data_IF_974659587969
#
_entry.id   IF_974659587969
#
_cell.length_a   1.000
_cell.length_b   1.000
_cell.length_c   1.000
_cell.angle_alpha   90.00
_cell.angle_beta   90.00
_cell.angle_gamma   90.00
#
_symmetry.space_group_name_H-M   'P 1'
#
loop_
_entity.id
_entity.type
_entity.pdbx_description
1 polymer ?
#
# COMPACT_ATOMS: atom_id res chain seq x y z
N UNK A 1 -3.67 -28.70 11.75
CA UNK A 1 -2.42 -28.10 12.41
C UNK A 1 -2.14 -26.98 11.83
N UNK A 2 -2.28 -25.83 11.89
CA UNK A 2 -1.71 -24.45 11.82
C UNK A 2 -0.53 -24.32 11.94
N UNK A 3 0.41 -24.31 11.10
CA UNK A 3 1.97 -24.10 11.48
C UNK A 3 2.44 -22.93 11.84
N UNK A 4 1.52 -21.34 11.38
CA UNK A 4 1.75 -20.21 11.76
C UNK A 4 0.52 -19.80 12.22
N UNK A 5 0.01 -19.31 12.97
CA UNK A 5 -0.87 -18.63 13.60
C UNK A 5 -1.29 -17.29 12.61
N UNK A 6 -3.06 -16.79 12.94
CA UNK A 6 -2.92 -15.58 12.04
C UNK A 6 -2.72 -14.60 12.08
N UNK A 7 -1.95 -13.93 13.74
CA UNK A 7 -1.29 -13.15 14.46
C UNK A 7 0.21 -12.96 13.57
N UNK A 8 0.64 -14.05 13.33
CA UNK A 8 2.03 -14.26 12.84
C UNK A 8 2.08 -13.60 11.33
N UNK A 9 0.67 -14.27 10.77
CA UNK A 9 0.58 -13.67 9.29
C UNK A 9 0.29 -11.88 9.37
N UNK A 10 -0.57 -11.77 9.97
CA UNK A 10 -1.13 -10.57 10.10
C UNK A 10 0.70 -9.70 10.35
N UNK A 11 1.44 -9.97 11.29
CA UNK A 11 1.96 -9.56 11.65
C UNK A 11 3.89 -9.27 10.42
N UNK A 12 3.44 -10.64 9.97
CA UNK A 12 4.78 -10.70 8.37
C UNK A 12 4.01 -9.14 7.70
N UNK A 13 2.53 -9.37 7.17
CA UNK A 13 2.15 -8.57 6.51
C UNK A 13 2.48 -6.98 6.84
N UNK A 14 2.01 -6.28 7.68
CA UNK A 14 2.07 -5.15 8.46
C UNK A 14 3.88 -4.69 8.26
N UNK A 15 4.93 -5.69 8.42
CA UNK A 15 5.85 -5.40 7.83
C UNK A 15 6.32 -5.50 6.49
N UNK A 16 5.61 -6.12 6.26
CA UNK A 16 5.59 -5.81 4.25
C UNK A 16 5.22 -4.65 4.16
N UNK A 17 4.11 -4.12 4.68
CA UNK A 17 3.66 -2.97 4.74
C UNK A 17 4.71 -1.60 5.20
N UNK A 18 5.23 -2.02 5.56
CA UNK A 18 5.88 -0.64 6.38
C UNK A 18 7.51 -0.76 5.67
N UNK A 19 8.05 -1.72 5.22
CA UNK A 19 9.50 -1.69 4.34
C UNK A 19 9.20 -1.59 3.23
N UNK A 20 8.06 -2.17 2.46
CA UNK A 20 7.85 -2.08 1.04
C UNK A 20 6.85 -1.04 0.17
N UNK A 21 5.85 -1.20 1.02
CA UNK A 21 4.88 -0.07 0.40
C UNK A 21 4.81 1.14 0.47
N UNK A 22 4.77 1.15 1.93
CA UNK A 22 5.34 2.46 2.70
C UNK A 22 6.60 3.47 1.75
N UNK A 23 7.73 3.18 1.39
CA UNK A 23 8.69 3.54 0.61
C UNK A 23 8.09 3.83 -0.66
N UNK A 24 7.75 2.44 -1.33
CA UNK A 24 7.33 2.77 -2.56
C UNK A 24 6.54 4.10 -2.72
N UNK A 25 5.43 4.50 -2.17
CA UNK A 25 4.36 5.71 -2.34
C UNK A 25 4.78 6.39 -1.67
N UNK A 26 6.05 6.55 -0.74
CA UNK A 26 6.65 7.84 -0.59
C UNK A 26 7.56 8.17 -1.74
N UNK A 27 8.50 7.08 -2.90
CA UNK A 27 9.56 7.60 -3.51
C UNK A 27 8.79 7.68 -5.04
N UNK A 28 7.38 7.23 -5.59
CA UNK A 28 6.88 6.75 -6.46
C UNK A 28 5.80 8.43 -6.99
N UNK A 29 6.11 9.36 -6.43
CA UNK A 29 5.57 10.74 -6.99
C UNK A 29 5.98 11.39 -7.76
N UNK A 30 5.71 12.29 -8.27
CA UNK A 30 6.28 13.12 -9.48
C UNK A 30 7.43 14.02 -8.94
N UNK A 31 8.26 13.64 -9.81
CA UNK A 31 9.98 14.54 -9.34
C UNK A 31 10.46 14.70 -8.40
N UNK A 32 10.29 12.70 -7.59
CA UNK A 32 10.77 12.66 -6.43
C UNK A 32 9.92 13.01 -5.06
N UNK A 33 8.72 13.85 -4.86
CA UNK A 33 8.19 14.06 -4.12
C UNK A 33 6.84 12.89 -4.09
N UNK A 34 6.44 12.72 -2.57
CA UNK A 34 5.86 11.39 -2.21
C UNK A 34 4.29 11.78 -2.90
N UNK A 35 3.48 10.75 -3.11
CA UNK A 35 2.22 10.69 -3.41
C UNK A 35 1.26 10.94 -2.25
N UNK A 36 1.48 11.28 -1.38
CA UNK A 36 1.31 11.61 -0.19
C UNK A 36 0.70 13.47 -0.26
N UNK A 37 -0.18 13.61 -0.31
CA UNK A 37 -1.23 15.14 -0.04
C UNK A 37 -1.60 14.76 1.49
N UNK A 38 -3.13 14.63 1.96
CA UNK A 38 -3.18 14.58 3.19
C UNK A 38 -2.77 13.62 4.22
N UNK A 39 -1.52 12.71 3.59
CA UNK A 39 -1.53 11.33 4.68
C UNK A 39 -2.67 10.09 4.68
N UNK A 40 -4.23 10.83 4.26
CA UNK A 40 -5.01 9.80 4.34
C UNK A 40 -4.93 7.89 3.55
N UNK A 41 -4.13 8.12 2.38
CA UNK A 41 -4.02 7.09 1.99
C UNK A 41 -2.97 5.94 3.08
N UNK A 42 -1.89 6.56 3.77
CA UNK A 42 -1.36 6.07 4.81
C UNK A 42 -2.04 5.51 6.07
N UNK A 43 -3.00 6.82 6.10
CA UNK A 43 -3.71 6.14 7.92
C UNK A 43 -4.78 5.06 7.36
N UNK A 44 -5.00 5.22 6.46
CA UNK A 44 -6.02 3.82 5.73
C UNK A 44 -5.19 2.42 5.03
N UNK A 45 -4.50 2.27 5.32
CA UNK A 45 -3.56 1.24 4.46
C UNK A 45 -3.37 0.42 5.80
N UNK A 46 -4.53 -0.72 5.53
CA UNK A 46 -4.33 -1.51 6.06
C UNK A 46 -4.14 -2.95 6.06
N UNK A 47 -3.39 -4.35 6.95
CA UNK A 47 -3.24 -5.49 6.40
C UNK A 47 -4.46 -6.30 7.46
N UNK A 48 -5.27 -7.46 6.84
CA UNK A 48 -5.78 -7.99 7.71
C UNK A 48 -5.75 -9.50 7.33
N UNK A 49 -6.38 -10.87 8.41
CA UNK A 49 -6.00 -12.06 7.56
C UNK A 49 -7.48 -12.58 7.40
N UNK A 50 -8.03 -13.12 6.81
CA UNK A 50 -9.09 -14.06 6.20
C UNK A 50 -9.12 -15.23 6.04
N UNK A 51 -8.95 -15.90 7.27
CA UNK A 51 -8.86 -17.82 6.74
C UNK A 51 -7.01 -18.18 6.70
N UNK A 52 -6.96 -18.39 5.07
CA UNK A 52 -5.85 -18.75 4.98
C UNK A 52 -4.95 -17.83 3.83
N UNK A 53 -5.95 -16.45 4.34
CA UNK A 53 -5.82 -15.25 2.93
C UNK A 53 -5.12 -14.20 3.83
N UNK A 54 -4.09 -13.38 3.47
CA UNK A 54 -4.16 -12.20 3.78
C UNK A 54 -4.43 -11.09 2.81
N UNK A 55 -5.56 -10.30 3.32
CA UNK A 55 -5.75 -8.65 2.57
C UNK A 55 -4.77 -7.32 2.64
N UNK A 56 -4.07 -7.16 1.99
CA UNK A 56 -4.05 -5.46 2.06
C UNK A 56 -5.12 -4.72 1.41
N UNK A 57 -5.46 -3.97 2.10
CA UNK A 57 -6.66 -2.74 1.78
C UNK A 57 -6.20 -1.06 2.07
N UNK A 58 -6.49 -0.69 0.71
CA UNK A 58 -6.13 0.48 1.03
C UNK A 58 -7.71 1.77 0.04
N UNK A 59 -7.50 3.16 0.11
CA UNK A 59 -8.78 3.92 0.26
C UNK A 59 -8.77 3.50 -1.33
N UNK A 60 -10.02 3.47 -2.39
CA UNK A 60 -10.45 3.52 -3.46
C UNK A 60 -9.77 3.80 -4.43
N UNK A 61 -9.29 5.58 -4.69
CA UNK A 61 -8.22 5.94 -4.97
C UNK A 61 -6.64 5.71 -5.52
N UNK A 62 -6.52 4.86 -5.01
CA UNK A 62 -5.09 3.86 -5.17
C UNK A 62 -5.21 3.30 -6.36
N UNK A 63 -6.34 3.03 -7.23
CA UNK A 63 -6.28 2.52 -8.42
C UNK A 63 -5.47 4.05 -9.57
N UNK A 64 -6.05 5.19 -9.02
CA UNK A 64 -5.81 6.46 -9.91
C UNK A 64 -4.01 6.67 -8.95
N UNK A 65 -3.82 6.03 -7.88
CA UNK A 65 -2.48 6.22 -7.24
C UNK A 65 -1.50 4.98 -8.58
N UNK A 66 -2.17 4.43 -8.97
CA UNK A 66 -1.46 2.95 -8.92
C UNK A 66 -1.42 3.42 -11.08
N UNK A 67 -2.80 3.20 -11.27
CA UNK A 67 -2.82 3.35 -12.92
C UNK A 67 -2.69 5.06 -13.21
N UNK A 68 -2.96 6.03 -12.74
CA UNK A 68 -3.75 7.47 -13.22
C UNK A 68 -5.01 6.59 -13.43
N UNK A 69 -5.31 8.35 -13.97
CA UNK A 69 -6.84 8.23 -14.19
C UNK A 69 -6.96 8.79 -16.16
N UNK A 70 -7.55 8.23 -17.22
CA UNK A 70 -6.96 8.15 -18.28
C UNK A 70 -8.27 9.61 -18.35
N UNK A 71 -7.70 10.39 -19.58
CA UNK A 71 -8.75 11.57 -20.25
C UNK A 71 -9.99 10.94 -20.84
N UNK A 72 -10.82 12.28 -20.44
CA UNK A 72 -12.30 11.86 -20.80
C UNK A 72 -13.38 13.05 -19.79
N UNK A 73 -13.41 12.37 -18.98
CA UNK A 73 -14.52 12.42 -18.11
C UNK A 73 -13.75 13.85 -17.23
N UNK A 74 -14.73 14.67 -16.60
CA UNK A 74 -14.03 16.27 -15.62
C UNK A 74 -13.65 15.43 -14.47
N UNK A 75 -12.38 15.13 -13.95
CA UNK A 75 -12.57 15.06 -12.37
C UNK A 75 -13.23 15.79 -11.40
N UNK A 76 -13.68 15.14 -9.88
CA UNK A 76 -14.49 15.75 -9.02
C UNK A 76 -13.15 17.26 -8.46
N UNK A 77 -14.01 18.50 -8.81
CA UNK A 77 -12.95 19.45 -8.75
C UNK A 77 -12.90 19.77 -7.36
N UNK A 78 -14.15 18.98 -6.43
CA UNK A 78 -13.67 19.58 -4.75
C UNK A 78 -12.44 18.73 -4.25
N UNK A 79 -12.43 17.87 -4.75
CA UNK A 79 -11.32 16.30 -4.53
C UNK A 79 -9.87 17.24 -5.11
N UNK A 80 -10.16 17.75 -6.41
CA UNK A 80 -8.87 19.01 -6.49
C UNK A 80 -8.56 20.29 -5.30
N UNK A 81 -9.43 20.80 -5.46
CA UNK A 81 -9.75 21.89 -4.48
C UNK A 81 -8.92 21.69 -2.94
N UNK A 82 -9.73 20.51 -2.02
CA UNK A 82 -8.55 20.21 -0.55
C UNK A 82 -7.09 19.83 -0.90
N UNK A 83 -6.88 19.28 -2.55
CA UNK A 83 -5.76 18.86 -2.82
C UNK A 83 -4.71 19.97 -3.25
N UNK A 84 -5.49 21.12 -3.83
CA UNK A 84 -4.42 22.57 -4.53
C UNK A 84 -3.97 23.06 -3.18
N UNK A 85 -5.30 23.40 -1.90
CA UNK A 85 -5.15 23.63 -0.65
C UNK A 85 -4.02 23.11 0.13
N UNK A 86 -3.57 21.87 -0.16
CA UNK A 86 -2.81 21.07 0.54
C UNK A 86 -1.13 21.31 0.46
N UNK A 87 -1.07 20.84 -1.36
CA UNK A 87 -0.28 20.99 -2.48
C UNK A 87 0.56 22.62 -2.39
N UNK A 88 -0.31 23.21 -2.40
CA UNK A 88 0.48 24.62 -3.00
C UNK A 88 -0.04 25.96 -1.44
N UNK A 89 -0.72 25.61 -0.41
CA UNK A 89 -1.21 26.33 0.43
C UNK A 89 -1.69 27.27 -0.49
N UNK A 90 -2.71 27.21 -1.15
CA UNK A 90 -3.70 27.87 -1.64
C UNK A 90 -4.98 27.86 -1.13
N UNK A 91 -5.86 28.95 -1.01
CA UNK A 91 -6.80 28.78 -0.21
C UNK A 91 -8.26 29.61 -1.23
N UNK A 92 -9.29 29.73 -1.02
CA UNK A 92 -10.63 30.26 -1.23
C UNK A 92 -10.61 30.32 -3.01
N UNK A 93 -10.85 31.47 -3.98
CA UNK A 93 -10.50 31.24 -5.05
C UNK A 93 -9.32 30.80 -5.97
N UNK A 94 -8.00 31.27 -5.21
CA UNK A 94 -7.18 30.61 -5.76
C UNK A 94 -7.34 29.05 -5.73
N UNK A 95 -7.25 28.10 -4.66
CA UNK A 95 -7.48 26.96 -4.29
C UNK A 95 -8.58 26.48 -5.56
N UNK A 96 -9.62 27.34 -5.76
CA UNK A 96 -10.78 26.56 -7.02
C UNK A 96 -10.16 26.93 -8.16
N UNK A 97 -8.99 28.27 -8.37
CA UNK A 97 -8.73 28.31 -9.98
C UNK A 97 -7.61 27.07 -10.22
N UNK A 98 -6.78 27.15 -9.14
CA UNK A 98 -5.84 25.83 -9.23
C UNK A 98 -6.55 24.12 -9.98
N UNK A 99 -7.40 24.04 -8.71
CA UNK A 99 -7.97 22.67 -9.13
C UNK A 99 -8.97 22.83 -10.70
N UNK A 100 -9.42 23.73 -11.14
CA UNK A 100 -10.09 23.76 -12.15
C UNK A 100 -9.39 23.52 -13.49
N UNK A 101 -7.73 24.36 -13.18
CA UNK A 101 -7.06 23.93 -14.43
C UNK A 101 -6.41 22.64 -14.44
N UNK A 102 -6.42 21.95 -13.00
CA UNK A 102 -5.79 21.21 -13.52
C UNK A 102 -6.81 20.06 -13.43
N UNK A 103 -8.15 19.66 -13.33
CA UNK A 103 -9.73 19.15 -13.86
C UNK A 103 -9.58 19.12 -15.33
N UNK A 104 -9.03 20.28 -15.82
CA UNK A 104 -9.15 20.57 -17.43
C UNK A 104 -8.35 19.85 -18.02
N UNK A 105 -7.03 20.14 -17.36
CA UNK A 105 -5.77 19.75 -18.01
C UNK A 105 -5.79 17.63 -17.77
N UNK A 106 -6.50 17.48 -16.58
CA UNK A 106 -6.78 15.54 -16.43
C UNK A 106 -7.89 15.15 -17.43
N UNK A 107 -8.86 16.15 -17.68
CA UNK A 107 -10.08 15.58 -18.54
C UNK A 107 -9.42 15.52 -20.15
N UNK A 108 -8.35 16.42 -20.24
CA UNK A 108 -8.09 16.32 -22.07
C UNK A 108 -6.66 15.07 -22.37
N UNK A 109 -5.96 15.40 -21.08
CA UNK A 109 -4.69 14.28 -21.45
C UNK A 109 -4.53 12.88 -20.49
N UNK A 110 -5.48 12.94 -19.62
CA UNK A 110 -5.64 12.07 -17.79
C UNK A 110 -4.37 12.15 -17.06
N UNK A 111 -4.14 12.09 -16.14
CA UNK A 111 -3.10 12.32 -15.32
C UNK A 111 -1.78 11.40 -15.48
N UNK A 112 -0.44 12.48 -15.47
CA UNK A 112 0.82 12.45 -15.65
C UNK A 112 1.33 10.55 -15.22
N UNK A 113 0.52 10.16 -14.19
CA UNK A 113 0.77 8.49 -14.09
C UNK A 113 0.17 7.88 -15.35
N UNK A 114 -1.08 8.29 -15.82
CA UNK A 114 -2.02 7.30 -16.61
C UNK A 114 -0.85 7.41 -17.92
N UNK A 115 -0.10 8.96 -18.45
CA UNK A 115 0.64 9.07 -19.21
C UNK A 115 1.98 8.05 -19.61
N UNK A 116 2.48 7.97 -18.64
CA UNK A 116 3.70 7.50 -17.78
C UNK A 116 3.27 5.83 -17.53
N UNK A 117 1.83 5.13 -18.25
CA UNK A 117 1.96 3.83 -17.99
C UNK A 117 1.65 3.27 -16.64
N UNK A 118 1.47 4.11 -15.59
CA UNK A 118 1.29 3.49 -14.68
C UNK A 118 2.14 4.06 -13.25
N UNK A 119 2.09 3.47 -12.47
CA UNK A 119 3.47 3.75 -11.20
C UNK A 119 3.28 2.12 -10.48
N UNK A 120 5.16 2.12 -10.22
CA UNK A 120 4.88 0.49 -9.58
C UNK A 120 4.29 0.63 -8.31
N UNK A 121 3.40 1.24 -7.81
CA UNK A 121 3.06 1.23 -6.33
C UNK A 121 2.43 -0.30 -5.99
N UNK A 122 1.85 -0.69 -7.09
CA UNK A 122 1.09 -2.14 -6.38
C UNK A 122 2.23 -3.45 -6.61
N UNK A 123 3.03 -3.28 -7.77
CA UNK A 123 4.07 -4.50 -8.54
C UNK A 123 4.82 -4.24 -6.97
N UNK A 124 5.16 -3.32 -6.54
CA UNK A 124 6.15 -4.03 -5.11
C UNK A 124 5.79 -4.92 -4.45
N UNK A 125 4.57 -5.69 -4.83
CA UNK A 125 4.09 -6.31 -3.53
C UNK A 125 4.28 -8.11 -4.64
N UNK A 126 4.71 -7.89 -5.93
CA UNK A 126 5.18 -9.11 -6.29
C UNK A 126 7.01 -9.13 -6.97
N UNK A 127 7.63 -7.91 -6.45
CA UNK A 127 8.87 -7.93 -6.96
C UNK A 127 9.40 -8.87 -5.64
N UNK A 128 10.30 -9.60 -6.23
CA UNK A 128 11.58 -10.51 -5.74
C UNK A 128 12.15 -10.31 -4.79
N UNK A 129 12.87 -8.97 -4.00
CA UNK A 129 12.38 -8.49 -2.68
C UNK A 129 11.61 -8.99 -1.55
N UNK A 130 10.49 -8.24 -1.84
CA UNK A 130 9.15 -8.61 -0.68
C UNK A 130 8.89 -10.32 -0.84
N UNK A 131 9.12 -10.79 -2.05
CA UNK A 131 8.16 -12.57 -2.13
C UNK A 131 9.67 -13.04 -1.10
N UNK A 132 10.76 -12.55 -1.56
CA UNK A 132 11.78 -13.34 -0.89
C UNK A 132 11.74 -12.68 1.21
N UNK A 133 11.53 -11.83 1.50
CA UNK A 133 11.27 -11.22 2.47
C UNK A 133 10.34 -12.00 3.07
N UNK A 134 8.74 -11.89 3.01
CA UNK A 134 7.99 -12.98 3.37
C UNK A 134 7.86 -14.28 3.43
N UNK A 135 9.33 -14.77 2.48
CA UNK A 135 9.60 -16.60 2.16
C UNK A 135 10.22 -16.77 3.73
N UNK A 136 11.19 -15.82 3.90
CA UNK A 136 12.39 -15.76 5.36
C UNK A 136 11.39 -15.69 6.08
N UNK A 137 10.53 -14.96 6.90
CA UNK A 137 9.83 -14.87 8.16
C UNK A 137 9.10 -15.95 7.71
N UNK A 138 8.62 -16.51 7.03
CA UNK A 138 7.74 -17.60 7.04
C UNK A 138 8.22 -18.75 7.84
N UNK A 139 9.35 -18.97 6.87
CA UNK A 139 10.63 -20.07 7.13
C UNK A 139 11.07 -19.87 8.50
N UNK A 140 11.27 -18.78 8.98
CA UNK A 140 11.74 -18.79 10.69
C UNK A 140 10.76 -18.55 11.54
N UNK A 141 9.39 -18.37 11.35
CA UNK A 141 8.42 -18.45 12.27
C UNK A 141 8.25 -20.37 12.47
N UNK A 142 8.05 -21.15 10.78
CA UNK A 142 7.50 -22.49 10.95
C UNK A 142 9.11 -23.03 11.57
N UNK A 143 10.05 -22.65 11.94
CA UNK A 143 11.02 -23.53 12.54
C UNK A 143 11.18 -23.30 13.81
N UNK A 144 10.77 -22.39 14.02
CA UNK A 144 10.53 -22.26 15.63
C UNK A 144 9.35 -23.03 16.30
N UNK A 145 8.10 -22.68 15.53
CA UNK A 145 6.89 -23.58 15.81
C UNK A 145 7.29 -25.12 15.86
N UNK A 146 7.74 -25.81 14.70
CA UNK A 146 8.07 -27.20 14.82
C UNK A 146 9.24 -27.44 15.61
N UNK A 147 10.27 -26.85 15.94
CA UNK A 147 11.32 -26.79 17.15
C UNK A 147 10.42 -27.37 18.36
N UNK A 148 9.85 -26.17 18.72
CA UNK A 148 8.81 -26.21 19.91
C UNK A 148 7.70 -27.77 20.21
N UNK A 149 7.29 -27.82 19.27
CA UNK A 149 6.54 -29.05 19.27
C UNK A 149 6.90 -29.95 18.91
N UNK A 150 8.18 -30.48 18.84
CA UNK A 150 9.30 -31.67 18.62
C UNK A 150 9.85 -31.94 19.93
N UNK A 151 10.16 -30.54 20.79
CA UNK A 151 10.54 -30.72 22.34
C UNK A 151 9.69 -31.18 23.33
N UNK A 152 8.40 -30.53 22.83
CA UNK A 152 7.32 -30.91 23.84
C UNK A 152 6.96 -32.10 23.97
N UNK A 153 6.79 -32.42 22.84
CA UNK A 153 6.58 -34.31 22.16
C UNK A 153 7.49 -34.95 22.85
N UNK A 154 9.00 -34.58 22.83
CA UNK A 154 10.02 -35.62 23.84
C UNK A 154 9.68 -35.57 24.94
N UNK A 155 9.51 -34.34 25.74
CA UNK A 155 9.34 -34.39 26.90
C UNK A 155 8.16 -35.29 27.63
N UNK A 156 6.91 -34.96 26.95
CA UNK A 156 5.55 -36.12 27.50
C UNK A 156 6.04 -37.54 27.16
N UNK A 157 7.11 -37.60 25.97
CA UNK A 157 7.35 -39.06 25.72
C UNK A 157 8.36 -39.95 27.24
N UNK A 158 9.43 -38.35 27.43
CA UNK A 158 10.42 -39.24 28.48
C UNK A 158 10.05 -39.18 30.19
N UNK A 159 8.87 -38.52 30.69
CA UNK A 159 8.45 -38.26 31.54
C UNK A 159 7.01 -39.31 31.49
N UNK A 160 7.00 -40.44 31.08
CA UNK A 160 6.04 -41.21 31.17
C UNK A 160 7.10 -42.78 30.95
#
# INVERSE_FOLDING_TARGET
MEWISQQEIERIMEEVIDKFIIPRFNSSGYKGKSMSASGNWLINLKSRVEGQRSIISAPKYTEQLAKGRKPGKLPPISKLIEWAKIRFNADGEEARRIAWAVAKKIEKEGTKYYQDGGTKLVEVLSEQATIQYIKEKLTATIKVTIADNLLRIAKETFEK
#
